data_IF_199306592861
#
_entry.id   IF_199306592861
#
_cell.length_a   1.000
_cell.length_b   1.000
_cell.length_c   1.000
_cell.angle_alpha   90.00
_cell.angle_beta   90.00
_cell.angle_gamma   90.00
#
_symmetry.space_group_name_H-M   'P 1'
#
loop_
_entity.id
_entity.type
_entity.pdbx_description
1 polymer ?
#
# COMPACT_ATOMS: atom_id res chain seq x y z
N UNK A 1 -23.20 3.22 -14.52
CA UNK A 1 -21.84 2.71 -13.99
C UNK A 1 -20.89 3.88 -14.91
N UNK A 2 -20.14 4.53 -13.92
CA UNK A 2 -18.87 5.61 -14.87
C UNK A 2 -18.20 4.32 -15.68
N UNK A 3 -18.71 4.53 -17.17
CA UNK A 3 -17.39 3.88 -18.06
C UNK A 3 -15.30 3.63 -17.31
N UNK A 4 -15.08 4.38 -16.44
CA UNK A 4 -13.69 4.13 -15.61
C UNK A 4 -13.58 3.40 -14.92
N UNK A 5 -14.64 2.60 -14.57
CA UNK A 5 -14.46 1.52 -13.59
C UNK A 5 -15.05 -0.05 -14.42
N UNK A 6 -14.95 0.03 -15.81
CA UNK A 6 -15.17 -1.33 -16.71
C UNK A 6 -13.84 -1.72 -16.86
N UNK A 7 -13.63 -2.90 -17.14
CA UNK A 7 -12.62 -3.92 -17.24
C UNK A 7 -11.00 -3.64 -16.58
N UNK A 8 -11.18 -3.26 -15.46
CA UNK A 8 -10.11 -3.01 -14.68
C UNK A 8 -8.99 -4.22 -14.77
N UNK A 9 -8.12 -4.01 -14.87
CA UNK A 9 -6.42 -4.99 -14.59
C UNK A 9 -6.91 -6.16 -13.37
N UNK A 10 -7.14 -6.89 -13.45
CA UNK A 10 -6.31 -8.00 -12.66
C UNK A 10 -4.94 -8.01 -11.88
N UNK A 11 -5.27 -7.94 -10.54
CA UNK A 11 -4.11 -8.23 -9.70
C UNK A 11 -2.97 -9.70 -10.01
N UNK A 12 -2.37 -10.36 -10.32
CA UNK A 12 -1.65 -11.43 -10.10
C UNK A 12 -1.71 -12.42 -8.96
N UNK A 13 -2.28 -13.26 -9.22
CA UNK A 13 -2.30 -14.09 -7.74
C UNK A 13 -1.09 -14.53 -6.67
N UNK A 14 0.04 -14.57 -7.63
CA UNK A 14 1.11 -14.62 -6.81
C UNK A 14 1.58 -13.35 -5.47
N UNK A 15 1.29 -12.45 -6.31
CA UNK A 15 1.67 -10.77 -5.30
C UNK A 15 0.08 -10.84 -4.17
N UNK A 16 -0.83 -11.40 -4.59
CA UNK A 16 -1.84 -11.92 -3.58
C UNK A 16 -1.64 -12.70 -2.60
N UNK A 17 -1.07 -13.64 -2.72
CA UNK A 17 -0.66 -15.08 -1.96
C UNK A 17 0.74 -14.45 -0.68
N UNK A 18 1.75 -13.24 -1.25
CA UNK A 18 2.66 -12.89 -1.07
C UNK A 18 2.70 -11.37 0.32
N UNK A 19 1.37 -10.99 -0.55
CA UNK A 19 0.74 -9.99 0.51
C UNK A 19 0.16 -10.13 1.99
N UNK A 20 -1.32 -11.58 1.63
CA UNK A 20 -1.31 -12.04 2.56
C UNK A 20 -0.67 -12.59 3.58
N UNK A 21 0.14 -13.40 3.52
CA UNK A 21 1.37 -13.41 4.26
C UNK A 21 1.87 -12.91 4.84
N UNK A 22 2.72 -11.59 4.08
CA UNK A 22 3.07 -10.80 4.60
C UNK A 22 2.04 -10.06 6.17
N UNK A 23 1.08 -9.22 5.38
CA UNK A 23 0.16 -9.09 6.82
C UNK A 23 -0.29 -10.12 7.51
N UNK A 24 -0.21 -11.30 7.16
CA UNK A 24 -0.73 -11.98 8.34
C UNK A 24 1.04 -12.15 9.62
N UNK A 25 1.90 -11.95 9.33
CA UNK A 25 3.01 -11.48 10.42
C UNK A 25 2.90 -10.40 11.12
N UNK A 26 2.22 -9.59 10.58
CA UNK A 26 1.64 -7.78 11.49
C UNK A 26 0.81 -8.56 12.20
N UNK A 27 0.09 -9.32 11.94
CA UNK A 27 -1.19 -9.38 12.59
C UNK A 27 -1.63 -9.24 14.07
N UNK A 28 -0.37 -10.11 14.94
CA UNK A 28 -0.55 -9.97 16.57
C UNK A 28 0.32 -8.76 17.00
N UNK A 29 1.37 -7.88 16.31
CA UNK A 29 1.56 -7.18 16.32
C UNK A 29 0.41 -5.66 16.55
N UNK A 30 -0.35 -5.99 15.83
CA UNK A 30 -1.56 -4.85 15.57
C UNK A 30 -2.11 -4.81 16.96
N UNK A 31 -2.59 -5.83 17.64
CA UNK A 31 -3.64 -5.99 18.48
C UNK A 31 -3.21 -4.91 19.94
N UNK A 32 -2.01 -4.70 20.07
CA UNK A 32 -2.10 -3.59 21.32
C UNK A 32 -2.49 -2.24 20.79
N UNK A 33 -2.55 -1.81 19.67
CA UNK A 33 -3.14 -0.25 19.23
C UNK A 33 -4.06 -0.44 18.52
N UNK A 34 -5.36 0.07 18.86
CA UNK A 34 -6.71 0.12 18.37
C UNK A 34 -6.54 0.30 16.46
N UNK A 35 -5.80 1.77 16.58
CA UNK A 35 -5.77 2.21 15.22
C UNK A 35 -4.77 1.40 14.42
N UNK A 36 -3.28 0.72 14.73
CA UNK A 36 -3.40 -0.30 14.20
C UNK A 36 -3.91 -1.51 13.80
N UNK A 37 -4.64 -2.02 14.52
CA UNK A 37 -5.57 -2.95 14.47
C UNK A 37 -6.69 -2.66 12.94
N UNK A 38 -6.85 -1.35 13.26
CA UNK A 38 -7.93 -0.89 11.96
C UNK A 38 -7.73 -0.41 10.39
N UNK A 39 -6.11 0.26 11.02
CA UNK A 39 -5.67 0.26 9.79
C UNK A 39 -5.37 -1.40 9.06
N UNK A 40 -4.61 -1.92 9.85
CA UNK A 40 -4.18 -3.31 9.47
C UNK A 40 -5.65 -4.31 8.64
N UNK A 41 -6.79 -4.17 9.24
CA UNK A 41 -7.83 -4.90 8.93
C UNK A 41 -8.12 -3.89 7.55
N UNK A 42 -8.54 -2.95 7.28
CA UNK A 42 -8.22 -2.12 5.97
C UNK A 42 -7.21 -2.63 5.12
N UNK A 43 -6.10 -2.78 5.14
CA UNK A 43 -5.34 -2.90 4.13
C UNK A 43 -5.95 -4.98 3.94
N UNK A 44 -5.89 -5.92 5.06
CA UNK A 44 -6.30 -6.80 4.61
C UNK A 44 -7.69 -6.93 3.64
N UNK A 45 -8.82 -6.15 4.14
CA UNK A 45 -9.89 -5.84 3.04
C UNK A 45 -9.75 -5.49 1.84
N UNK A 46 -8.72 -4.87 1.12
CA UNK A 46 -8.01 -4.60 -0.12
C UNK A 46 -7.53 -6.25 -0.34
N UNK A 47 -6.19 -6.37 -0.33
CA UNK A 47 -5.76 -7.65 -0.13
C UNK A 47 -6.59 -8.94 -0.66
N UNK A 48 -7.63 -9.01 0.01
CA UNK A 48 -8.56 -10.10 0.10
C UNK A 48 -9.54 -9.84 -1.29
N UNK A 49 -9.67 -8.76 -1.99
CA UNK A 49 -10.56 -8.41 -2.78
C UNK A 49 -9.85 -8.59 -4.49
N UNK A 50 -8.51 -8.57 -4.11
CA UNK A 50 -7.56 -8.41 -5.68
C UNK A 50 -8.22 -9.76 -5.99
N UNK A 51 -8.59 -11.11 -5.42
CA UNK A 51 -8.76 -12.17 -6.12
C UNK A 51 -10.29 -12.21 -6.62
N UNK A 52 -11.34 -11.49 -6.17
CA UNK A 52 -12.84 -11.50 -6.16
C UNK A 52 -12.93 -10.39 -7.47
N UNK A 53 -12.68 -9.30 -7.24
CA UNK A 53 -12.93 -7.97 -7.98
C UNK A 53 -11.72 -7.21 -8.10
N UNK A 54 -10.83 -6.43 -9.05
CA UNK A 54 -10.63 -5.30 -8.63
C UNK A 54 -11.60 -4.01 -8.69
N UNK A 55 -12.33 -3.93 -8.74
CA UNK A 55 -13.33 -2.76 -8.46
C UNK A 55 -13.79 -2.48 -7.31
N UNK A 56 -14.08 -4.42 -6.65
CA UNK A 56 -14.08 -3.94 -5.01
C UNK A 56 -12.89 -3.95 -4.71
N UNK A 57 -12.02 -4.36 -4.63
CA UNK A 57 -10.67 -3.90 -4.32
C UNK A 57 -10.09 -2.35 -4.18
N UNK A 58 -10.47 -2.10 -5.57
CA UNK A 58 -10.37 -0.33 -5.72
C UNK A 58 -11.20 0.23 -4.88
N UNK A 59 -12.47 -0.02 -4.43
CA UNK A 59 -13.51 0.67 -3.39
C UNK A 59 -12.90 0.38 -1.78
N UNK A 60 -12.80 -0.52 -1.71
CA UNK A 60 -11.95 -0.51 -0.34
C UNK A 60 -10.78 0.09 -0.16
N UNK A 61 -9.77 0.35 -1.26
CA UNK A 61 -8.79 0.54 -1.36
C UNK A 61 -9.06 2.60 -1.29
N UNK A 62 -10.18 3.06 -1.53
CA UNK A 62 -10.25 4.41 -1.62
C UNK A 62 -10.83 4.73 -0.09
N UNK A 63 -11.56 3.42 0.62
CA UNK A 63 -12.24 3.84 1.93
C UNK A 63 -11.03 3.94 3.00
N UNK A 64 -9.89 3.25 2.63
CA UNK A 64 -8.28 3.74 3.67
C UNK A 64 -8.16 5.03 3.04
N UNK A 65 -8.10 6.11 2.43
CA UNK A 65 -7.67 7.58 2.02
C UNK A 65 -8.46 8.04 2.75
N UNK A 66 -10.36 7.63 3.08
CA UNK A 66 -11.51 8.38 3.09
C UNK A 66 -11.57 8.28 4.91
N UNK A 67 -10.51 6.89 5.53
CA UNK A 67 -10.57 6.72 7.05
C UNK A 67 -9.16 7.42 6.99
N UNK A 68 -8.25 7.75 6.76
CA UNK A 68 -7.28 8.73 7.12
C UNK A 68 -8.14 10.12 7.04
N UNK A 69 -8.54 10.98 6.29
CA UNK A 69 -9.38 12.27 6.24
C UNK A 69 -9.73 12.10 7.47
N UNK A 70 -10.73 11.58 7.72
CA UNK A 70 -11.41 11.56 8.76
C UNK A 70 -10.56 11.23 10.25
N UNK A 71 -9.48 11.08 10.51
CA UNK A 71 -8.95 10.87 11.32
C UNK A 71 -8.72 12.26 12.43
N UNK A 72 -8.86 12.15 13.73
CA UNK A 72 -8.71 12.88 14.22
C UNK A 72 -7.12 13.73 14.31
N UNK A 73 -6.58 14.68 14.56
CA UNK A 73 -5.22 15.31 14.69
C UNK A 73 -4.60 14.59 15.82
N UNK A 74 -4.88 14.14 16.60
CA UNK A 74 -4.13 13.37 17.94
C UNK A 74 -4.56 12.12 17.12
N UNK A 75 -5.21 11.19 16.29
CA UNK A 75 -5.13 10.09 16.19
C UNK A 75 -3.64 9.67 15.09
N UNK A 76 -4.17 10.81 14.03
CA UNK A 76 -3.12 11.01 13.35
C UNK A 76 -1.43 11.17 13.19
N UNK A 77 -1.51 12.12 14.31
CA UNK A 77 0.33 12.25 14.90
C UNK A 77 0.55 10.90 15.43
N UNK A 78 -0.41 9.85 16.52
CA UNK A 78 0.10 9.02 17.23
C UNK A 78 0.07 7.72 16.04
N UNK A 79 -0.36 7.72 15.01
CA UNK A 79 0.06 7.10 14.10
C UNK A 79 0.96 7.13 13.52
N UNK A 80 1.27 8.43 12.68
CA UNK A 80 2.51 8.44 12.15
C UNK A 80 3.63 8.80 13.01
N UNK A 81 3.77 8.37 14.13
CA UNK A 81 4.68 8.59 14.93
C UNK A 81 5.84 7.63 14.94
N UNK A 82 7.72 8.11 14.78
CA UNK A 82 8.77 7.15 14.57
C UNK A 82 8.77 5.68 15.43
N UNK A 83 8.14 6.59 16.87
CA UNK A 83 8.25 5.16 17.60
C UNK A 83 7.06 4.29 17.56
N UNK A 84 5.83 4.62 16.76
CA UNK A 84 5.31 3.55 16.71
C UNK A 84 5.48 2.73 15.79
N UNK A 85 6.42 1.93 15.52
CA UNK A 85 7.23 0.84 14.58
C UNK A 85 6.31 0.06 14.28
N UNK A 86 5.16 -0.49 14.91
CA UNK A 86 3.73 -1.49 13.58
C UNK A 86 3.25 -0.24 12.73
N UNK A 87 2.91 0.57 13.05
CA UNK A 87 2.56 1.58 12.28
C UNK A 87 3.63 2.13 11.27
N UNK A 88 4.77 2.48 11.13
CA UNK A 88 5.46 2.40 10.43
C UNK A 88 5.80 0.93 8.94
N UNK A 89 5.69 -0.13 9.84
CA UNK A 89 5.40 -1.16 9.20
C UNK A 89 4.32 -1.54 8.27
N UNK A 90 3.18 -0.84 8.83
CA UNK A 90 1.78 -0.66 7.63
C UNK A 90 1.89 0.48 6.82
N UNK A 91 2.24 1.09 7.26
CA UNK A 91 2.43 2.36 6.81
C UNK A 91 3.30 1.96 5.23
N UNK A 92 4.35 1.18 5.00
CA UNK A 92 5.17 0.42 3.92
C UNK A 92 4.26 -0.43 3.43
N UNK A 93 3.46 -1.12 4.28
CA UNK A 93 2.87 -2.08 3.55
C UNK A 93 1.90 -1.49 2.95
N UNK A 94 0.98 -0.26 3.22
CA UNK A 94 0.09 0.60 2.14
C UNK A 94 0.98 0.81 1.26
N UNK A 95 1.84 1.45 1.22
CA UNK A 95 2.69 1.63 0.03
C UNK A 95 2.90 0.49 -1.09
N UNK A 96 3.42 -0.63 -0.48
CA UNK A 96 3.72 -1.48 -1.60
C UNK A 96 1.94 -1.93 -2.16
N UNK A 97 1.15 -1.94 -1.42
CA UNK A 97 -0.20 -2.09 -1.75
C UNK A 97 -0.87 -1.32 -2.84
N UNK A 98 -0.74 0.43 -2.57
CA UNK A 98 -0.69 1.25 -3.48
C UNK A 98 -0.03 0.85 -4.84
N UNK A 99 1.08 0.53 -4.92
CA UNK A 99 2.22 0.89 -5.99
C UNK A 99 1.34 -0.50 -7.07
N UNK A 100 1.16 -1.58 -6.36
CA UNK A 100 0.41 -3.04 -6.90
C UNK A 100 -1.07 -2.68 -7.30
N UNK A 101 -1.78 -1.75 -6.93
CA UNK A 101 -2.83 -1.03 -7.21
C UNK A 101 -2.89 -0.21 -8.47
N UNK A 102 -1.40 0.34 -8.94
CA UNK A 102 -1.18 1.46 -9.73
C UNK A 102 -2.07 1.51 -10.97
N UNK A 103 -1.82 0.03 -11.60
CA UNK A 103 -2.57 0.01 -13.16
C UNK A 103 -4.34 0.50 -12.73
N UNK A 104 -5.26 0.10 -12.43
CA UNK A 104 -6.25 0.26 -11.67
C UNK A 104 -6.41 1.65 -11.06
N UNK A 105 -6.06 2.31 -10.55
CA UNK A 105 -5.25 3.63 -9.69
C UNK A 105 -4.96 4.83 -10.96
N UNK A 106 -4.27 4.47 -12.25
CA UNK A 106 -3.99 5.54 -13.17
C UNK A 106 -5.01 5.40 -14.30
N UNK A 107 -6.52 3.83 -14.72
CA UNK A 107 -6.98 4.48 -15.51
C UNK A 107 -8.22 5.33 -14.71
N UNK A 108 -8.42 5.39 -13.31
CA UNK A 108 -9.36 6.88 -12.75
C UNK A 108 -8.83 8.25 -13.79
N UNK A 109 -7.07 8.12 -13.68
CA UNK A 109 -6.66 9.36 -13.99
C UNK A 109 -6.78 9.51 -15.20
N UNK A 110 -6.47 8.36 -16.04
CA UNK A 110 -6.56 8.78 -17.69
C UNK A 110 -7.83 9.92 -18.42
N UNK A 111 -8.90 9.01 -17.78
CA UNK A 111 -10.75 9.29 -18.05
C UNK A 111 -10.35 10.72 -18.07
N UNK A 112 -10.22 10.88 -16.34
CA UNK A 112 -10.63 12.35 -15.76
C UNK A 112 -9.78 13.50 -16.57
N UNK A 113 -8.36 13.25 -17.75
CA UNK A 113 -7.86 14.37 -18.21
C UNK A 113 -7.25 13.51 -19.32
N UNK A 114 -7.32 13.34 -20.46
CA UNK A 114 -7.15 12.36 -21.82
C UNK A 114 -6.11 12.91 -22.35
N UNK A 115 -5.83 14.58 -22.07
CA UNK A 115 -4.62 15.20 -22.49
C UNK A 115 -3.52 15.15 -21.53
N UNK A 116 -3.29 15.02 -20.49
CA UNK A 116 -2.87 15.33 -19.10
C UNK A 116 -2.45 13.17 -19.51
N UNK A 117 -0.92 13.51 -19.66
CA UNK A 117 0.48 12.19 -20.00
C UNK A 117 0.38 11.69 -18.48
N UNK A 118 -0.31 12.62 -17.66
CA UNK A 118 -0.49 11.96 -16.01
C UNK A 118 -1.88 12.49 -15.59
N UNK A 119 -2.42 11.43 -15.72
CA UNK A 119 -4.01 11.27 -15.15
C UNK A 119 -4.20 12.18 -14.02
N UNK A 120 -5.38 12.14 -13.38
CA UNK A 120 -6.14 13.67 -12.54
C UNK A 120 -5.22 13.32 -11.48
N UNK A 121 -4.75 12.07 -10.65
CA UNK A 121 -3.59 12.46 -9.85
C UNK A 121 -2.54 11.80 -10.73
N UNK A 122 -1.13 13.28 -10.49
CA UNK A 122 -0.14 12.84 -11.28
C UNK A 122 1.08 12.06 -10.89
N UNK A 123 0.49 10.68 -11.10
CA UNK A 123 0.99 9.27 -10.34
C UNK A 123 1.53 8.74 -11.43
N UNK A 124 1.14 9.19 -13.04
CA UNK A 124 1.72 8.39 -14.10
C UNK A 124 2.98 8.18 -14.56
N UNK A 125 4.25 8.56 -13.68
CA UNK A 125 5.44 9.27 -14.01
C UNK A 125 6.10 8.45 -12.41
N UNK A 126 6.30 7.43 -12.21
CA UNK A 126 6.92 6.68 -11.24
C UNK A 126 6.44 7.44 -10.19
N UNK A 127 5.66 6.35 -8.99
CA UNK A 127 5.72 7.15 -7.56
C UNK A 127 6.64 7.16 -7.16
N UNK A 128 7.21 8.54 -7.45
CA UNK A 128 8.93 8.82 -7.18
C UNK A 128 8.59 9.03 -5.34
N UNK A 129 9.15 8.21 -4.52
CA UNK A 129 9.52 8.09 -3.58
C UNK A 129 8.69 7.46 -2.35
N UNK A 130 8.13 6.63 -3.10
CA UNK A 130 7.58 5.63 -2.22
C UNK A 130 8.69 4.41 -2.08
N UNK A 131 9.82 4.36 -2.81
CA UNK A 131 10.31 3.60 -2.39
C UNK A 131 11.49 4.33 -1.60
N UNK A 132 12.12 5.55 -1.46
CA UNK A 132 12.48 5.84 -0.88
C UNK A 132 11.84 6.20 0.88
N UNK A 133 10.84 5.80 0.93
CA UNK A 133 9.77 5.84 2.16
C UNK A 133 9.67 4.20 2.75
N UNK A 134 9.93 3.33 2.20
CA UNK A 134 9.80 2.28 2.34
C UNK A 134 11.16 1.86 2.60
N UNK A 135 12.10 2.39 2.32
CA UNK A 135 13.92 2.49 2.54
C UNK A 135 14.15 2.85 4.19
N UNK A 136 13.50 4.49 4.19
CA UNK A 136 13.40 4.88 4.77
C UNK A 136 13.23 4.40 6.33
N UNK A 137 11.72 3.65 5.88
CA UNK A 137 11.11 3.42 7.40
C UNK A 137 11.96 2.09 7.63
N UNK A 138 12.75 0.79 6.87
CA UNK A 138 13.94 0.29 6.79
C UNK A 138 14.68 0.44 7.28
N UNK A 139 15.48 1.34 7.34
CA UNK A 139 17.03 1.99 7.50
C UNK A 139 16.39 2.27 9.10
N UNK A 140 15.42 3.19 9.67
CA UNK A 140 14.81 3.78 11.04
C UNK A 140 14.46 2.19 12.00
N UNK A 141 13.62 1.71 11.14
CA UNK A 141 13.41 0.16 11.98
C UNK A 141 14.61 -0.64 12.67
N UNK A 142 15.55 -0.72 11.58
CA UNK A 142 16.56 -2.17 11.62
C UNK A 142 17.97 -1.66 11.96
N UNK A 143 17.79 0.10 12.87
CA UNK A 143 19.05 0.56 13.14
C UNK A 143 19.63 0.24 14.18
N UNK A 144 18.46 -0.51 15.05
CA UNK A 144 19.07 -0.84 16.73
C UNK A 144 19.76 -2.93 16.11
N UNK A 145 19.51 -3.38 14.94
CA UNK A 145 20.18 -4.53 14.62
C UNK A 145 18.58 -6.14 14.76
N UNK A 146 17.56 -5.38 15.43
CA UNK A 146 15.64 -6.07 15.33
C UNK A 146 15.85 -6.73 14.63
N UNK A 147 15.85 -8.18 14.11
CA UNK A 147 15.60 -9.19 12.96
C UNK A 147 14.11 -9.69 12.94
N UNK A 148 13.43 -9.03 13.81
CA UNK A 148 11.32 -9.09 13.40
C UNK A 148 10.96 -8.40 12.51
N UNK A 149 11.51 -6.89 12.17
CA UNK A 149 11.19 -5.88 11.94
C UNK A 149 12.46 -6.11 10.35
N UNK A 150 13.19 -6.83 10.18
CA UNK A 150 13.59 -7.36 8.78
C UNK A 150 12.57 -7.75 7.87
N UNK A 151 12.29 -8.76 8.79
CA UNK A 151 11.30 -10.19 7.88
C UNK A 151 9.66 -9.47 7.95
N UNK A 152 9.20 -8.17 8.30
CA UNK A 152 8.19 -7.64 8.67
C UNK A 152 8.32 -6.53 7.67
N UNK A 153 9.62 -6.11 6.69
CA UNK A 153 9.59 -5.21 6.10
C UNK A 153 10.36 -5.81 4.68
N UNK A 154 10.17 -7.33 4.29
CA UNK A 154 10.55 -8.11 3.37
C UNK A 154 9.98 -7.52 2.00
N UNK A 155 8.84 -8.12 2.05
CA UNK A 155 7.30 -8.15 1.31
C UNK A 155 7.31 -6.38 0.56
N UNK A 156 7.40 -5.70 1.23
CA UNK A 156 7.23 -4.12 0.82
C UNK A 156 8.28 -4.02 0.17
N UNK A 157 9.45 -4.04 0.44
CA UNK A 157 10.49 -3.95 -0.30
C UNK A 157 10.40 -4.14 -1.50
N UNK A 158 10.54 -5.98 -1.98
CA UNK A 158 10.24 -6.64 -2.95
C UNK A 158 9.53 -6.39 -3.92
N UNK A 159 8.41 -5.50 -3.27
CA UNK A 159 7.21 -4.96 -4.36
C UNK A 159 8.08 -3.45 -5.39
N UNK A 160 9.19 -3.14 -4.41
CA UNK A 160 9.79 -1.78 -4.98
C UNK A 160 10.67 -2.02 -5.88
N UNK A 161 11.81 -3.31 -5.60
CA UNK A 161 12.87 -3.96 -6.71
C UNK A 161 12.44 -4.71 -7.50
N UNK A 162 11.51 -5.11 -7.57
CA UNK A 162 11.02 -6.02 -9.00
C UNK A 162 10.79 -5.33 -10.55
N UNK A 163 10.96 -4.18 -10.16
CA UNK A 163 11.08 -3.50 -11.50
C UNK A 163 12.08 -2.91 -12.21
N UNK A 164 13.38 -3.03 -11.12
CA UNK A 164 14.85 -2.89 -11.63
C UNK A 164 15.35 -3.80 -12.62
N UNK A 165 14.92 -4.79 -12.98
CA UNK A 165 15.29 -6.16 -13.85
C UNK A 165 14.42 -6.27 -15.00
N UNK A 166 13.26 -5.73 -15.35
CA UNK A 166 12.76 -6.06 -16.29
C UNK A 166 12.81 -4.69 -17.54
N UNK A 167 13.86 -3.30 -16.95
CA UNK A 167 14.54 -2.63 -18.13
C UNK A 167 15.59 -2.75 -18.53
N UNK A 168 16.10 -3.67 -18.25
CA UNK A 168 17.59 -4.22 -19.35
C UNK A 168 17.36 -5.72 -20.15
N UNK A 169 16.31 -5.36 -21.23
CA UNK A 169 16.76 -6.20 -22.85
C UNK A 169 15.94 -4.37 -23.72
#
# INVERSE_FOLDING_TARGET
>A
MEGRLVDLPEIPNHSTQDAKRSLNLIKDLCQRSKINMEFFGMLLAVVEQWETSSLSAYFKFVQIYLAISKMSSRTFYAFIDETNKVARVLIAHFLAVQKLMGPILCREAEISNPKSLNGGLGVGGEIRGHEKWVEGIWGQLTRDGEVKWKELMEWPREVFRSENSDNLD
#
